data_IF_412280538487
#
_entry.id   IF_412280538487
#
_cell.length_a   1.000
_cell.length_b   1.000
_cell.length_c   1.000
_cell.angle_alpha   90.00
_cell.angle_beta   90.00
_cell.angle_gamma   90.00
#
_symmetry.space_group_name_H-M   'P 1'
#
loop_
_entity.id
_entity.type
_entity.pdbx_description
1 polymer ?
#
# COMPACT_ATOMS: atom_id res chain seq x y z
N UNK A 1 2.16 -3.20 -24.84
CA UNK A 1 2.20 -1.82 -23.53
C UNK A 1 1.90 -1.87 -22.55
N UNK A 2 2.95 -1.90 -21.39
CA UNK A 2 2.81 -1.92 -19.95
C UNK A 2 2.87 -3.22 -19.75
N UNK A 3 4.39 -3.63 -19.47
CA UNK A 3 4.62 -4.44 -18.71
C UNK A 3 6.31 -3.69 -17.22
N UNK A 4 5.74 -2.88 -17.27
CA UNK A 4 6.15 -1.88 -16.07
C UNK A 4 6.33 -2.30 -14.64
N UNK A 5 7.27 -3.23 -14.38
CA UNK A 5 7.38 -4.41 -13.57
C UNK A 5 6.63 -4.33 -12.30
N UNK A 6 5.24 -4.15 -12.03
CA UNK A 6 4.56 -3.95 -10.71
C UNK A 6 5.43 -3.93 -9.75
N UNK A 7 6.33 -3.39 -8.89
CA UNK A 7 7.06 -3.60 -8.10
C UNK A 7 6.44 -3.72 -6.63
N UNK A 8 4.82 -4.00 -6.82
CA UNK A 8 3.86 -4.03 -5.78
C UNK A 8 3.04 -5.32 -6.11
N UNK A 9 2.58 -5.72 -5.17
CA UNK A 9 1.54 -6.74 -5.25
C UNK A 9 0.51 -6.57 -4.13
N UNK A 10 -0.69 -6.64 -4.73
CA UNK A 10 -2.02 -6.21 -3.91
C UNK A 10 -2.80 -7.70 -3.10
N UNK A 11 -2.82 -7.70 -2.29
CA UNK A 11 -2.84 -9.35 -1.76
C UNK A 11 -4.87 -9.67 -2.11
N UNK A 12 -5.62 -10.01 -1.27
CA UNK A 12 -6.78 -10.79 -1.36
C UNK A 12 -7.44 -9.92 -0.29
N UNK A 13 -8.61 -9.20 -0.50
CA UNK A 13 -9.38 -8.78 0.43
C UNK A 13 -9.34 -9.37 2.31
N UNK A 14 -8.81 -8.36 2.86
CA UNK A 14 -9.41 -9.34 4.34
C UNK A 14 -10.46 -9.30 5.14
N UNK A 15 -11.10 -9.40 5.83
CA UNK A 15 -12.43 -9.43 6.76
C UNK A 15 -12.61 -8.35 6.99
N UNK A 16 -11.48 -7.09 7.12
CA UNK A 16 -11.59 -5.98 7.84
C UNK A 16 -11.43 -4.90 6.95
N UNK A 17 -11.43 -5.22 5.12
CA UNK A 17 -11.60 -4.95 4.11
C UNK A 17 -10.54 -4.28 3.56
N UNK A 18 -9.42 -4.50 4.27
CA UNK A 18 -8.17 -3.70 4.25
C UNK A 18 -7.64 -4.52 2.72
N UNK A 19 -6.48 -4.23 1.71
CA UNK A 19 -6.09 -5.25 1.18
C UNK A 19 -4.32 -5.16 1.24
N UNK A 20 -3.75 -6.10 1.54
CA UNK A 20 -2.20 -6.06 1.85
C UNK A 20 -1.52 -5.90 0.58
N UNK A 21 -0.43 -5.09 0.79
CA UNK A 21 0.57 -4.09 -0.22
C UNK A 21 1.73 -4.96 0.42
N UNK A 22 2.57 -5.83 -0.62
CA UNK A 22 3.74 -6.27 -0.49
C UNK A 22 4.73 -5.35 -1.68
N UNK A 23 5.86 -4.56 -1.83
CA UNK A 23 6.35 -4.45 -2.42
C UNK A 23 7.87 -4.86 -2.34
N UNK A 24 8.55 -5.33 -3.83
CA UNK A 24 9.39 -5.96 -3.84
C UNK A 24 9.59 -7.46 -2.75
N UNK A 25 8.47 -8.19 -2.77
CA UNK A 25 8.44 -9.07 -1.68
C UNK A 25 8.55 -8.62 -0.46
N UNK A 26 8.44 -7.45 0.06
CA UNK A 26 8.56 -7.16 1.64
C UNK A 26 7.22 -6.56 1.94
N UNK A 27 7.02 -6.78 3.23
CA UNK A 27 4.87 -6.19 3.34
C UNK A 27 5.43 -4.78 3.64
N UNK A 28 4.33 -3.86 2.95
CA UNK A 28 4.54 -2.47 2.83
C UNK A 28 3.56 -1.83 4.16
N UNK A 29 2.47 -2.60 4.16
CA UNK A 29 0.94 -2.17 4.42
C UNK A 29 -0.11 -2.62 4.15
N UNK A 30 -0.83 -1.93 4.15
CA UNK A 30 -2.50 -2.40 3.34
C UNK A 30 -2.91 -0.89 2.58
N UNK A 31 -3.97 -1.32 2.13
CA UNK A 31 -4.95 0.10 1.42
C UNK A 31 -6.19 -0.46 1.80
N UNK A 32 -7.12 0.84 1.95
CA UNK A 32 -8.48 0.42 2.65
C UNK A 32 -9.45 1.89 1.96
N UNK A 33 -10.46 1.34 1.78
CA UNK A 33 -11.34 2.08 1.25
C UNK A 33 -11.99 3.04 2.38
N UNK A 34 -12.41 4.24 2.69
CA UNK A 34 -13.04 4.92 3.46
C UNK A 34 -13.94 6.17 2.97
N UNK A 35 -15.02 6.17 3.10
CA UNK A 35 -15.58 7.63 2.10
C UNK A 35 -15.61 7.87 0.64
N UNK A 36 -15.36 6.48 0.37
CA UNK A 36 -15.13 6.44 -1.44
C UNK A 36 -13.84 6.89 -1.89
N UNK A 37 -13.01 7.20 -0.96
CA UNK A 37 -11.59 6.87 -1.17
C UNK A 37 -10.96 6.17 -0.97
N UNK A 38 -9.40 5.73 -1.30
CA UNK A 38 -8.48 4.64 -1.07
C UNK A 38 -7.06 5.10 0.14
N UNK A 39 -7.47 4.85 0.66
CA UNK A 39 -6.10 5.40 1.81
C UNK A 39 -5.17 4.25 1.86
N UNK A 40 -3.90 4.27 1.63
CA UNK A 40 -2.74 2.93 2.20
C UNK A 40 -2.58 3.98 3.80
N UNK A 41 -2.43 2.60 4.23
CA UNK A 41 -1.93 2.53 5.69
C UNK A 41 -0.46 1.81 5.97
N UNK A 42 0.42 2.61 6.47
CA UNK A 42 1.98 1.75 6.84
C UNK A 42 1.98 1.95 8.13
N UNK A 43 2.08 0.52 8.89
CA UNK A 43 2.39 0.08 10.25
C UNK A 43 3.37 1.35 10.79
N UNK A 44 3.18 1.75 11.57
CA UNK A 44 4.24 3.21 12.30
C UNK A 44 4.82 4.41 11.47
N UNK A 45 4.08 4.12 10.68
CA UNK A 45 4.12 5.40 9.34
C UNK A 45 2.59 6.07 9.19
N UNK A 46 2.96 7.06 9.41
CA UNK A 46 1.27 8.33 8.94
C UNK A 46 1.10 8.29 7.32
N UNK A 47 0.92 7.59 6.34
CA UNK A 47 0.58 8.08 4.87
C UNK A 47 -1.08 9.59 5.19
N UNK A 48 -0.24 10.79 5.05
CA UNK A 48 -1.51 11.41 4.83
C UNK A 48 -2.28 11.55 3.26
N UNK A 49 -1.27 11.17 2.00
CA UNK A 49 -1.59 11.33 0.51
C UNK A 49 -2.72 10.00 0.85
N UNK A 50 -3.92 10.15 -0.02
CA UNK A 50 -4.97 9.17 -0.64
C UNK A 50 -4.38 9.04 -2.14
N UNK A 51 -5.03 7.76 -2.73
CA UNK A 51 -5.37 7.39 -3.87
C UNK A 51 -6.47 7.43 -4.30
N UNK A 52 -6.92 7.91 -5.40
CA UNK A 52 -8.06 7.72 -6.20
C UNK A 52 -8.29 6.61 -6.57
N UNK A 53 -7.84 5.45 -6.64
CA UNK A 53 -7.91 4.30 -6.74
C UNK A 53 -7.11 3.29 -5.94
N UNK A 54 -7.50 2.21 -5.81
CA UNK A 54 -6.34 0.70 -5.19
C UNK A 54 -5.33 0.98 -5.70
N UNK A 55 -5.31 0.92 -6.68
CA UNK A 55 -4.08 0.63 -7.24
C UNK A 55 -2.71 2.04 -7.44
N UNK A 56 -3.45 3.36 -7.38
CA UNK A 56 -2.77 5.16 -6.55
C UNK A 56 -2.29 4.70 -5.19
N UNK A 57 -3.59 4.00 -4.59
CA UNK A 57 -2.80 3.90 -2.82
C UNK A 57 -1.77 3.00 -2.64
N UNK A 58 -1.67 2.20 -3.34
CA UNK A 58 -0.63 1.18 -3.82
C UNK A 58 0.72 1.80 -4.25
N UNK A 59 0.69 2.97 -5.33
CA UNK A 59 1.32 3.44 -5.61
C UNK A 59 2.34 4.37 -5.04
N UNK A 60 1.44 4.87 -3.79
CA UNK A 60 2.22 6.01 -2.42
C UNK A 60 2.89 4.75 -1.34
N UNK A 61 2.55 3.78 -1.22
CA UNK A 61 3.19 3.07 -0.62
C UNK A 61 4.61 2.50 -0.93
N UNK A 62 4.48 2.52 -2.52
CA UNK A 62 5.77 2.33 -2.92
C UNK A 62 6.84 3.28 -2.94
N UNK A 63 6.18 4.52 -3.14
CA UNK A 63 7.14 6.06 -3.17
C UNK A 63 7.42 6.15 -1.69
N UNK A 64 6.58 5.70 -0.63
CA UNK A 64 6.96 5.60 0.83
C UNK A 64 8.72 4.77 0.82
N UNK A 65 8.08 3.56 0.45
CA UNK A 65 9.48 2.22 0.74
C UNK A 65 10.40 3.30 0.09
N UNK A 66 10.69 3.61 -1.60
CA UNK A 66 11.46 4.30 -2.70
C UNK A 66 11.66 5.14 -1.33
N UNK A 67 11.18 6.18 -0.71
CA UNK A 67 12.21 6.89 0.26
C UNK A 67 12.52 6.67 1.47
N UNK A 68 12.76 4.85 1.79
CA UNK A 68 12.90 4.49 2.95
C UNK A 68 12.54 4.55 3.95
N UNK A 69 11.13 4.42 3.96
CA UNK A 69 9.99 4.20 4.92
C UNK A 69 9.90 3.02 4.85
N UNK A 70 9.74 2.41 6.30
CA UNK A 70 9.64 0.57 6.21
C UNK A 70 8.80 0.53 7.34
N UNK A 71 7.97 -0.48 7.16
CA UNK A 71 6.30 -0.78 8.37
C UNK A 71 6.93 -1.00 9.57
N UNK A 72 6.47 -0.47 10.64
CA UNK A 72 6.90 -1.41 12.08
C UNK A 72 6.39 -2.84 12.11
N UNK A 73 6.72 -3.62 11.40
CA UNK A 73 6.00 -5.01 11.65
C UNK A 73 6.69 -5.57 12.85
N UNK A 74 5.71 -5.55 13.67
CA UNK A 74 6.33 -6.35 15.07
C UNK A 74 6.70 -8.12 14.42
N UNK A 75 8.33 -8.36 15.14
CA UNK A 75 8.40 -9.80 14.41
C UNK A 75 7.72 -10.53 15.12
#
# INVERSE_FOLDING_TARGET
MQNEQQRYQLGAREESGRYPVTVNGTPAGCVYRRHGSWFPEMPGHRIESRGTSRTGAAEILVAAVDQGKRPTIPA
#
